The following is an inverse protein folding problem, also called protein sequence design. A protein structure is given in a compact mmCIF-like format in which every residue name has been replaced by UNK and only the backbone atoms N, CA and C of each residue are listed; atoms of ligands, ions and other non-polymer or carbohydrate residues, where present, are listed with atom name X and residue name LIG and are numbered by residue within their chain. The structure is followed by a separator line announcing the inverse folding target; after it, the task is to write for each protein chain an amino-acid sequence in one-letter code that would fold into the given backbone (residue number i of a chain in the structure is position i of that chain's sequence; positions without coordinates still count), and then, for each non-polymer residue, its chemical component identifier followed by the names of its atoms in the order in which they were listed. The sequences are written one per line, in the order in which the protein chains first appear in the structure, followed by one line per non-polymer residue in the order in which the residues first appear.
data_IF_631245803563
#
_entry.id   IF_631245803563
#
_cell.length_a   1.000
_cell.length_b   1.000
_cell.length_c   1.000
_cell.angle_alpha   90.00
_cell.angle_beta   90.00
_cell.angle_gamma   90.00
#
_symmetry.space_group_name_H-M   'P 1'
#
loop_
_entity.id
_entity.type
_entity.pdbx_description
1 polymer ?
#
# COMPACT_ATOMS: atom_id res chain seq x y z
N UNK A 1 2.13 7.18 1.00
CA UNK A 1 1.52 7.48 -0.74
C UNK A 1 0.21 7.45 0.05
N UNK A 2 -0.59 8.07 -1.01
CA UNK A 2 -1.83 8.34 -0.84
C UNK A 2 -2.77 7.52 -2.04
N UNK A 3 -4.03 7.34 -1.63
CA UNK A 3 -4.59 6.48 -2.93
C UNK A 3 -5.66 7.54 -2.94
N UNK A 4 -6.22 7.43 -4.31
CA UNK A 4 -7.51 8.46 -4.57
C UNK A 4 -8.60 7.72 -4.16
N UNK A 5 -9.79 8.28 -3.59
CA UNK A 5 -10.98 7.71 -2.84
C UNK A 5 -11.17 8.55 -1.43
N UNK A 6 -12.55 8.40 -0.61
CA UNK A 6 -13.17 8.58 0.41
C UNK A 6 -12.68 8.00 1.04
N UNK A 7 -12.58 8.37 2.65
CA UNK A 7 -12.94 7.63 3.65
C UNK A 7 -14.01 6.32 3.45
N UNK A 8 -14.03 5.09 3.65
CA UNK A 8 -14.53 4.55 3.66
C UNK A 8 -15.12 3.56 2.24
N UNK A 9 -14.11 4.31 1.02
CA UNK A 9 -14.08 3.40 -0.12
C UNK A 9 -13.67 2.04 -0.10
N UNK A 10 -13.83 1.41 -0.93
CA UNK A 10 -13.37 0.13 -1.21
C UNK A 10 -12.36 0.12 -2.16
N UNK A 11 -10.79 -0.91 -1.77
CA UNK A 11 -9.94 -0.63 -2.42
C UNK A 11 -9.71 -2.19 -2.57
N UNK A 12 -9.07 -2.18 -3.78
CA UNK A 12 -8.57 -3.86 -4.29
C UNK A 12 -7.17 -3.49 -4.57
N UNK A 13 -6.61 -4.78 -4.23
CA UNK A 13 -5.04 -4.69 -4.62
C UNK A 13 -5.02 -6.14 -5.46
N UNK A 14 -4.64 -5.99 -6.66
CA UNK A 14 -4.60 -7.34 -7.91
C UNK A 14 -3.55 -7.90 -7.97
N UNK A 15 -2.27 -7.05 -7.55
CA UNK A 15 -1.01 -7.43 -7.56
C UNK A 15 -0.27 -7.89 -6.17
N UNK A 16 -0.87 -9.50 -6.06
CA UNK A 16 -0.11 -10.17 -5.02
C UNK A 16 0.93 -11.28 -5.37
N UNK A 17 1.89 -11.00 -4.53
CA UNK A 17 3.37 -11.42 -4.51
C UNK A 17 3.21 -12.89 -4.30
N UNK A 18 3.21 -13.10 -2.81
CA UNK A 18 2.75 -14.33 -2.09
C UNK A 18 2.10 -14.33 -1.38
N UNK A 19 0.95 -15.60 -1.10
CA UNK A 19 0.34 -15.88 0.13
C UNK A 19 0.34 -17.20 0.58
N UNK A 20 -0.22 -17.07 1.66
CA UNK A 20 -0.36 -18.60 2.22
C UNK A 20 -1.83 -19.01 3.51
N UNK A 21 -2.14 -19.89 3.41
CA UNK A 21 -3.77 -19.84 3.96
C UNK A 21 -3.25 -20.96 5.01
N UNK A 22 -2.04 -21.22 5.88
CA UNK A 22 -1.42 -21.94 6.38
C UNK A 22 -1.17 -23.31 5.87
N UNK A 23 -1.53 -23.98 5.22
CA UNK A 23 -0.89 -25.48 4.67
C UNK A 23 -0.81 -25.47 2.90
N UNK A 24 -1.09 -24.19 2.33
CA UNK A 24 -0.65 -23.89 1.16
C UNK A 24 0.06 -22.35 1.01
N UNK A 25 1.21 -22.66 0.47
CA UNK A 25 1.90 -21.69 -0.08
C UNK A 25 1.33 -21.20 -1.57
N UNK A 26 0.96 -20.42 -2.13
CA UNK A 26 1.06 -19.61 -3.49
C UNK A 26 2.20 -18.21 -3.56
N UNK A 27 3.19 -18.98 -4.44
CA UNK A 27 4.36 -18.52 -4.81
C UNK A 27 3.84 -17.79 -6.12
N UNK A 28 4.03 -16.72 -6.55
CA UNK A 28 3.57 -15.78 -7.94
C UNK A 28 5.22 -15.82 -8.15
N UNK A 29 5.45 -15.88 -9.98
CA UNK A 29 6.36 -15.67 -10.87
C UNK A 29 5.53 -15.04 -12.64
N UNK A 30 5.10 -13.69 -12.16
CA UNK A 30 6.00 -12.81 -11.28
C UNK A 30 4.40 -12.30 -10.08
N UNK A 31 3.33 -12.71 -10.26
CA UNK A 31 1.69 -12.53 -9.28
C UNK A 31 1.46 -13.41 -9.24
N UNK A 32 0.84 -13.87 -8.05
CA UNK A 32 -0.91 -15.26 -7.66
C UNK A 32 -1.87 -14.89 -8.66
N UNK A 33 -1.99 -15.71 -9.39
CA UNK A 33 -2.72 -15.68 -10.84
C UNK A 33 -3.91 -16.01 -10.11
N UNK A 34 -5.03 -14.82 -10.26
CA UNK A 34 -6.52 -14.71 -9.64
C UNK A 34 -6.58 -14.48 -8.13
N UNK A 35 -5.58 -14.06 -7.42
CA UNK A 35 -5.30 -13.46 -6.32
C UNK A 35 -5.82 -11.98 -6.18
N UNK A 36 -6.50 -11.57 -5.14
CA UNK A 36 -7.34 -10.59 -4.94
C UNK A 36 -7.00 -10.23 -2.97
N UNK A 37 -6.96 -8.89 -3.05
CA UNK A 37 -7.12 -8.30 -1.66
C UNK A 37 -8.19 -7.14 -1.55
N UNK A 38 -9.08 -7.56 -1.20
CA UNK A 38 -10.13 -6.47 -0.48
C UNK A 38 -10.20 -5.72 0.65
N UNK A 39 -10.09 -4.08 0.23
CA UNK A 39 -9.44 -3.41 2.07
C UNK A 39 -10.44 -2.33 2.09
N UNK A 40 -10.61 -1.27 2.77
CA UNK A 40 -11.73 -0.46 3.22
C UNK A 40 -10.66 1.18 3.67
N UNK A 41 -10.80 2.19 2.87
CA UNK A 41 -9.82 3.18 3.56
C UNK A 41 -10.60 3.58 4.66
N UNK A 42 -9.73 3.43 5.96
CA UNK A 42 -10.03 3.93 7.11
C UNK A 42 -9.96 5.64 7.21
N UNK A 43 -8.55 6.38 6.96
CA UNK A 43 -8.53 7.84 7.19
C UNK A 43 -7.65 7.81 5.75
N UNK A 44 -7.87 9.11 5.73
CA UNK A 44 -6.43 9.84 4.93
C UNK A 44 -5.78 10.75 6.01
N UNK A 45 -4.51 10.59 5.71
CA UNK A 45 -3.91 11.70 7.18
C UNK A 45 -2.68 12.26 6.41
N UNK A 46 -1.25 13.09 6.89
CA UNK A 46 -0.32 13.43 6.69
C UNK A 46 0.89 12.85 8.06
N UNK A 47 1.37 12.57 7.58
CA UNK A 47 2.71 12.00 8.68
C UNK A 47 2.74 13.15 9.50
N UNK A 48 4.09 12.02 10.30
CA UNK A 48 5.09 13.03 10.88
C UNK A 48 5.77 14.61 10.30
N UNK A 49 5.83 15.80 10.79
CA UNK A 49 6.67 16.63 9.86
C UNK A 49 7.73 16.31 9.84
N UNK A 50 8.85 15.67 8.99
CA UNK A 50 9.88 15.97 8.65
C UNK A 50 10.31 17.37 8.44
N UNK A 51 11.64 17.61 9.27
CA UNK A 51 12.15 18.97 9.03
C UNK A 51 13.52 18.88 8.03
N UNK A 52 13.83 19.44 6.72
CA UNK A 52 14.82 19.62 5.98
C UNK A 52 15.43 20.96 6.34
N UNK A 53 16.98 20.36 6.61
CA UNK A 53 17.58 21.62 7.11
C UNK A 53 18.61 21.95 5.61
N UNK A 54 18.52 22.87 5.40
CA UNK A 54 20.32 22.99 4.36
C UNK A 54 21.07 24.21 5.31
N UNK A 55 22.23 24.27 5.20
CA UNK A 55 23.04 24.81 5.85
C UNK A 55 24.58 25.07 4.98
N UNK A 56 25.11 26.10 4.46
CA UNK A 56 26.12 26.22 3.65
C UNK A 56 27.04 27.39 4.98
N UNK A 57 28.49 26.96 5.26
CA UNK A 57 29.15 27.53 6.06
C UNK A 57 29.61 28.59 5.64
N UNK A 58 29.49 30.38 6.48
CA UNK A 58 30.11 30.95 5.83
C UNK A 58 29.26 31.57 4.31
N UNK A 59 28.34 31.10 3.78
CA UNK A 59 28.00 31.83 2.71
C UNK A 59 26.70 32.30 2.92
N UNK A 60 26.08 32.81 4.21
CA UNK A 60 24.53 33.49 4.80
C UNK A 60 23.65 32.38 4.54
N UNK A 61 23.65 31.35 3.92
CA UNK A 61 23.08 30.36 3.55
C UNK A 61 22.42 29.09 4.62
N UNK A 62 21.13 29.35 5.16
CA UNK A 62 20.14 28.14 5.67
C UNK A 62 18.94 28.14 5.02
N UNK A 63 18.55 26.70 4.85
CA UNK A 63 17.04 27.03 4.70
C UNK A 63 16.55 26.06 5.82
N UNK A 64 14.96 26.62 6.07
CA UNK A 64 14.63 24.85 6.41
C UNK A 64 13.46 25.01 5.91
N UNK A 65 12.81 23.77 5.95
CA UNK A 65 12.04 23.37 4.96
C UNK A 65 11.10 22.31 5.65
N UNK A 66 9.61 22.36 6.15
CA UNK A 66 9.05 20.61 6.58
C UNK A 66 8.15 20.45 5.02
N UNK A 67 8.49 19.01 5.28
CA UNK A 67 8.04 18.09 4.71
C UNK A 67 6.73 17.32 5.86
N UNK A 68 5.66 16.79 5.24
CA UNK A 68 4.62 15.67 6.09
C UNK A 68 3.98 15.76 5.02
N UNK A 69 4.41 13.94 4.82
CA UNK A 69 4.15 13.00 3.47
C UNK A 69 2.56 12.43 3.26
N UNK A 70 1.94 12.57 2.95
CA UNK A 70 0.04 12.34 2.25
C UNK A 70 0.64 10.79 2.48
N UNK A 71 -0.45 9.81 3.79
CA UNK A 71 -0.85 8.29 3.70
C UNK A 71 -2.37 8.15 3.14
N UNK A 72 -2.31 7.01 3.14
CA UNK A 72 -3.77 6.47 3.18
C UNK A 72 -4.08 5.26 3.79
N UNK A 73 -4.61 5.08 5.15
CA UNK A 73 -4.32 3.76 6.22
C UNK A 73 -5.55 3.02 5.41
N UNK A 74 -5.50 2.05 5.45
CA UNK A 74 -6.40 0.84 4.65
C UNK A 74 -6.46 -0.03 5.55
N UNK A 75 -7.44 -0.59 5.75
CA UNK A 75 -8.22 -1.99 6.69
C UNK A 75 -8.32 -2.79 5.64
N UNK A 76 -7.35 -4.36 5.73
CA UNK A 76 -7.84 -5.29 5.09
C UNK A 76 -8.97 -5.96 5.39
N UNK A 77 -9.93 -6.31 4.35
CA UNK A 77 -11.29 -7.12 4.82
C UNK A 77 -11.24 -8.30 4.65
N UNK A 78 -10.67 -8.95 3.27
CA UNK A 78 -11.02 -10.37 2.74
C UNK A 78 -9.69 -10.38 1.98
N UNK A 79 -9.38 -11.36 1.86
CA UNK A 79 -8.22 -12.19 1.12
C UNK A 79 -8.92 -13.61 -0.06
N UNK A 80 -8.69 -13.33 -1.45
CA UNK A 80 -9.58 -14.12 -2.07
C UNK A 80 -7.56 -14.84 -2.72
N UNK A 81 -7.94 -16.22 -2.71
CA UNK A 81 -6.80 -17.02 -3.58
C UNK A 81 -7.89 -17.56 -4.49
N UNK A 82 -7.72 -17.08 -6.10
CA UNK A 82 -8.56 -18.09 -6.74
C UNK A 82 -8.16 -19.46 -6.59
N UNK A 83 -8.94 -20.35 -6.23
CA UNK A 83 -9.33 -21.67 -6.55
C UNK A 83 -9.30 -21.64 -8.51
N UNK A 84 -8.34 -22.74 -8.73
CA UNK A 84 -8.49 -23.29 -9.81
C UNK A 84 -10.04 -24.22 -9.98
N UNK A 85 -10.85 -23.20 -10.42
CA UNK A 85 -12.24 -24.21 -11.15
C UNK A 85 -11.87 -25.25 -11.61
N UNK A 86 -12.52 -26.78 -11.71
CA UNK A 86 -11.45 -28.09 -12.53
C UNK A 86 -11.52 -27.79 -13.44
N UNK A 87 -10.96 -28.97 -14.15
CA UNK A 87 -11.16 -29.17 -15.92
C UNK A 87 -12.20 -29.20 -16.57
N UNK A 88 -12.23 -28.43 -17.72
CA UNK A 88 -12.59 -28.58 -19.02
C UNK A 88 -12.35 -29.57 -19.97
N UNK A 89 -13.07 -30.08 -20.16
CA UNK A 89 -12.72 -31.42 -21.09
C UNK A 89 -11.59 -31.36 -22.75
#
# INVERSE_FOLDING_TARGET
PSLPGDTGAKVSFDDVILGSDGDKQHVGAPVVKGARVTGEIVKQGRGEKIVVFKQKRRKNYAKKQGHRQGFTEVRIKDIAFGKKSGGEK
#
